data_IF_778761637509
#
_entry.id   IF_778761637509
#
_cell.length_a   1.000
_cell.length_b   1.000
_cell.length_c   1.000
_cell.angle_alpha   90.00
_cell.angle_beta   90.00
_cell.angle_gamma   90.00
#
_symmetry.space_group_name_H-M   'P 1'
#
loop_
_entity.id
_entity.type
_entity.pdbx_description
1 polymer ?
#
# COMPACT_ATOMS: atom_id res chain seq x y z
N UNK A 1 22.55 -1.09 -10.69
CA UNK A 1 21.77 -0.84 -11.86
C UNK A 1 21.24 -1.49 -12.61
N UNK A 2 19.42 -0.91 -12.74
CA UNK A 2 18.56 -1.65 -13.00
C UNK A 2 18.68 -2.67 -14.24
N UNK A 3 19.81 -2.55 -15.39
CA UNK A 3 20.36 -3.21 -15.91
C UNK A 3 20.63 -4.69 -15.39
N UNK A 4 21.88 -4.50 -14.48
CA UNK A 4 21.94 -5.55 -13.45
C UNK A 4 21.17 -6.27 -13.04
N UNK A 5 20.25 -6.38 -12.62
CA UNK A 5 18.75 -6.35 -11.96
C UNK A 5 18.07 -7.10 -12.88
N UNK A 6 17.94 -6.44 -14.26
CA UNK A 6 17.33 -7.73 -14.86
C UNK A 6 17.87 -8.56 -15.60
N UNK A 7 19.66 -8.47 -15.59
CA UNK A 7 19.95 -9.88 -15.85
C UNK A 7 19.86 -10.69 -15.06
N UNK A 8 19.79 -10.33 -13.57
CA UNK A 8 20.26 -11.43 -12.28
C UNK A 8 18.87 -11.98 -12.37
N UNK A 9 17.86 -11.71 -13.21
CA UNK A 9 16.21 -12.28 -13.08
C UNK A 9 15.48 -12.78 -14.15
N UNK A 10 16.26 -12.96 -15.16
CA UNK A 10 16.07 -13.49 -16.29
C UNK A 10 15.05 -14.63 -16.57
N UNK A 11 13.61 -14.24 -17.00
CA UNK A 11 12.47 -15.23 -16.62
C UNK A 11 11.45 -15.04 -15.89
N UNK A 12 12.15 -13.92 -14.53
CA UNK A 12 10.76 -14.15 -13.67
C UNK A 12 10.13 -12.06 -14.08
N UNK A 13 9.09 -12.32 -13.94
CA UNK A 13 8.17 -10.55 -14.38
C UNK A 13 8.79 -9.57 -12.97
N UNK A 14 9.73 -8.77 -12.86
CA UNK A 14 10.41 -7.95 -12.68
C UNK A 14 9.80 -6.54 -12.95
N UNK A 15 9.17 -6.24 -12.91
CA UNK A 15 9.01 -4.82 -13.44
C UNK A 15 9.57 -3.16 -13.06
N UNK A 16 10.48 -3.38 -13.76
CA UNK A 16 11.28 -1.78 -13.94
C UNK A 16 10.11 -1.11 -14.50
N UNK A 17 10.05 0.35 -13.79
CA UNK A 17 9.25 1.11 -14.28
C UNK A 17 8.52 0.85 -15.87
N UNK A 18 6.95 0.43 -15.76
CA UNK A 18 6.17 0.80 -17.06
C UNK A 18 6.08 2.05 -17.32
N UNK A 19 6.47 2.03 -18.59
CA UNK A 19 6.37 3.25 -19.52
C UNK A 19 5.09 3.57 -19.56
N UNK A 20 5.35 5.32 -19.77
CA UNK A 20 4.06 5.83 -20.07
C UNK A 20 3.25 5.34 -21.65
N UNK A 21 1.99 4.78 -21.94
CA UNK A 21 1.55 4.86 -22.85
C UNK A 21 0.93 5.97 -23.33
N UNK A 22 0.80 6.11 -25.30
CA UNK A 22 -0.36 7.38 -24.99
C UNK A 22 -1.41 6.72 -25.48
N UNK A 23 -2.10 5.50 -25.21
CA UNK A 23 -3.37 5.05 -25.15
C UNK A 23 -4.01 5.44 -23.56
N UNK A 24 -3.18 5.90 -22.84
CA UNK A 24 -3.65 6.34 -21.39
C UNK A 24 -4.29 7.89 -21.46
N UNK A 25 -4.06 8.27 -22.68
CA UNK A 25 -4.23 9.92 -22.95
C UNK A 25 -6.11 9.32 -23.71
N UNK A 26 -6.78 8.56 -23.92
CA UNK A 26 -7.75 7.95 -24.59
C UNK A 26 -8.90 8.57 -23.36
N UNK A 27 -10.32 9.04 -23.68
CA UNK A 27 -11.23 9.71 -23.07
C UNK A 27 -11.66 8.42 -21.94
N UNK A 28 -11.62 6.89 -22.32
CA UNK A 28 -12.20 6.27 -21.10
C UNK A 28 -11.24 6.46 -20.08
N UNK A 29 -10.37 6.96 -20.17
CA UNK A 29 -8.97 7.29 -18.43
C UNK A 29 -9.48 9.10 -18.21
N UNK A 30 -10.00 9.65 -18.82
CA UNK A 30 -10.57 11.01 -18.54
C UNK A 30 -11.38 10.77 -16.71
N UNK A 31 -12.09 10.01 -16.24
CA UNK A 31 -12.94 10.09 -15.32
C UNK A 31 -11.22 9.20 -14.11
N UNK A 32 -10.42 8.94 -14.18
CA UNK A 32 -9.23 8.18 -13.44
C UNK A 32 -8.33 9.33 -13.83
N UNK A 33 -8.11 10.18 -14.40
CA UNK A 33 -6.81 11.66 -14.75
C UNK A 33 -7.35 12.25 -13.84
N UNK A 34 -8.72 12.79 -13.61
CA UNK A 34 -9.72 13.74 -12.75
C UNK A 34 -9.45 13.06 -11.87
N UNK A 35 -9.95 11.96 -11.20
CA UNK A 35 -9.54 11.36 -9.80
C UNK A 35 -8.58 11.44 -9.04
N UNK A 36 -7.58 10.97 -9.91
CA UNK A 36 -5.77 11.40 -9.47
C UNK A 36 -5.55 12.48 -9.73
N UNK A 37 -5.99 13.37 -10.46
CA UNK A 37 -5.42 15.49 -10.32
C UNK A 37 -6.22 15.79 -9.12
N UNK A 38 -7.53 15.32 -8.89
CA UNK A 38 -8.06 16.11 -7.23
C UNK A 38 -7.24 15.17 -6.50
N UNK A 39 -6.86 13.90 -6.10
CA UNK A 39 -6.23 13.58 -4.99
C UNK A 39 -4.67 14.21 -5.19
N UNK A 40 -4.30 14.38 -6.27
CA UNK A 40 -2.92 14.91 -6.02
C UNK A 40 -2.91 16.38 -5.50
N UNK A 41 -3.84 16.85 -5.74
CA UNK A 41 -4.49 18.30 -5.39
C UNK A 41 -4.48 18.21 -3.41
N UNK A 42 -5.45 17.29 -3.56
CA UNK A 42 -5.96 16.74 -1.64
C UNK A 42 -4.51 17.03 -1.16
N UNK A 43 -3.72 16.10 -1.59
CA UNK A 43 -2.71 16.10 -0.71
C UNK A 43 -1.24 16.82 -0.17
N UNK A 44 -1.31 17.80 -1.72
CA UNK A 44 -0.69 19.16 -1.32
C UNK A 44 -0.86 19.72 -0.02
N UNK A 45 -1.92 19.65 0.48
CA UNK A 45 -2.55 20.49 1.72
C UNK A 45 -1.54 19.84 2.99
N UNK A 46 -1.02 21.11 4.05
CA UNK A 46 -0.67 20.64 5.17
C UNK A 46 -1.46 19.52 5.90
N UNK A 47 -0.82 18.92 6.37
CA UNK A 47 -1.01 16.92 7.25
C UNK A 47 -2.16 17.12 7.79
N UNK A 48 -2.35 18.48 9.18
CA UNK A 48 -3.37 18.47 9.90
C UNK A 48 -4.66 18.42 8.83
N UNK A 49 -4.91 19.22 7.70
CA UNK A 49 -5.79 19.10 6.24
C UNK A 49 -5.84 17.89 6.06
N UNK A 50 -5.39 17.47 5.69
CA UNK A 50 -5.32 15.67 4.67
C UNK A 50 -6.39 14.99 5.80
N UNK A 51 -5.65 15.00 7.29
CA UNK A 51 -5.62 14.52 8.11
C UNK A 51 -7.57 15.15 8.66
N UNK A 52 -8.15 15.95 8.87
CA UNK A 52 -9.58 16.42 8.94
C UNK A 52 -10.27 16.13 7.36
N UNK A 53 -9.73 16.52 6.13
CA UNK A 53 -10.94 15.73 5.16
C UNK A 53 -10.92 14.42 4.84
N UNK A 54 -9.65 13.45 5.45
CA UNK A 54 -9.69 12.14 5.07
C UNK A 54 -10.84 11.64 6.28
N UNK A 55 -10.57 12.07 7.39
CA UNK A 55 -11.45 11.99 8.72
C UNK A 55 -13.20 11.75 8.28
N UNK A 56 -12.97 13.40 7.79
CA UNK A 56 -14.68 13.70 7.14
C UNK A 56 -14.99 12.69 5.75
N UNK A 57 -14.34 12.61 4.73
CA UNK A 57 -14.53 11.93 3.29
C UNK A 57 -14.92 10.80 4.16
N UNK A 58 -13.97 9.93 5.18
CA UNK A 58 -14.53 8.74 5.39
C UNK A 58 -15.84 8.73 6.09
N UNK A 59 -15.98 9.11 7.07
CA UNK A 59 -17.41 9.64 8.23
C UNK A 59 -18.43 9.66 7.23
N UNK A 60 -18.52 11.01 5.93
CA UNK A 60 -18.99 10.78 4.84
C UNK A 60 -19.89 9.32 4.42
N UNK A 61 -18.45 8.91 3.80
CA UNK A 61 -18.54 7.35 2.99
C UNK A 61 -19.44 6.33 3.42
N UNK A 62 -19.59 6.50 5.27
CA UNK A 62 -20.43 5.53 5.44
C UNK A 62 -22.15 5.82 5.37
N UNK A 63 -22.53 6.68 4.38
CA UNK A 63 -24.14 7.26 4.29
C UNK A 63 -24.09 6.07 2.81
N UNK A 64 -23.16 6.04 2.13
CA UNK A 64 -23.42 5.27 0.71
C UNK A 64 -22.60 3.68 1.22
N UNK A 65 -21.92 3.36 2.05
CA UNK A 65 -21.62 2.18 2.14
C UNK A 65 -22.00 1.26 3.20
N UNK A 66 -23.08 0.71 3.25
CA UNK A 66 -24.11 0.15 3.92
C UNK A 66 -23.58 -0.98 4.24
N UNK A 67 -23.20 -1.53 2.94
CA UNK A 67 -22.82 -3.04 3.16
C UNK A 67 -21.74 -2.89 3.72
N UNK A 68 -21.00 -2.54 3.56
CA UNK A 68 -19.75 -2.77 4.30
C UNK A 68 -19.81 -2.56 5.53
N UNK A 69 -20.61 -1.94 6.35
CA UNK A 69 -21.15 -1.34 7.54
C UNK A 69 -21.39 -2.38 8.12
N UNK A 70 -22.25 -2.71 7.09
CA UNK A 70 -22.93 -4.28 8.07
C UNK A 70 -21.46 -5.46 8.22
N UNK A 71 -21.23 -5.57 7.15
CA UNK A 71 -19.97 -6.48 7.55
C UNK A 71 -19.25 -6.23 8.50
N UNK A 72 -18.75 -4.91 8.39
CA UNK A 72 -18.08 -4.42 9.92
C UNK A 72 -18.37 -4.99 11.06
N UNK A 73 -19.92 -4.49 11.21
CA UNK A 73 -20.49 -4.62 12.51
C UNK A 73 -20.74 -5.85 12.70
N UNK A 74 -20.97 -6.74 12.07
CA UNK A 74 -20.73 -8.41 12.02
C UNK A 74 -19.69 -9.10 12.60
N UNK A 75 -18.65 -8.89 11.91
CA UNK A 75 -17.23 -9.25 12.25
C UNK A 75 -16.57 -8.68 13.88
N UNK A 76 -17.14 -7.72 13.89
CA UNK A 76 -17.17 -6.79 15.75
C UNK A 76 -17.93 -7.74 16.18
N UNK A 77 -19.13 -8.00 16.22
CA UNK A 77 -19.72 -8.87 17.20
C UNK A 77 -19.30 -10.24 17.26
N UNK A 78 -18.50 -10.77 16.36
CA UNK A 78 -18.31 -11.98 16.38
C UNK A 78 -16.59 -12.00 17.32
N UNK A 79 -15.65 -11.20 16.49
CA UNK A 79 -14.81 -11.11 17.31
C UNK A 79 -14.47 -10.15 18.47
N UNK A 80 -15.50 -9.82 19.13
CA UNK A 80 -15.52 -8.78 20.36
C UNK A 80 -16.63 -8.89 20.64
N UNK A 81 -17.35 -9.93 21.29
CA UNK A 81 -18.21 -10.66 21.97
C UNK A 81 -18.72 -9.60 22.81
N UNK A 82 -17.53 -9.17 23.87
CA UNK A 82 -17.59 -8.68 25.20
C UNK A 82 -18.38 -6.96 24.68
N UNK A 83 -18.00 -6.73 23.72
CA UNK A 83 -18.09 -5.09 23.20
C UNK A 83 -19.35 -5.12 23.78
N UNK A 84 -19.57 -3.93 23.96
CA UNK A 84 -21.43 -3.17 24.29
C UNK A 84 -21.43 -2.19 22.76
N UNK A 85 -23.39 -2.00 22.38
CA UNK A 85 -23.55 -1.46 21.36
C UNK A 85 -22.52 -0.85 20.90
N UNK A 86 -22.73 0.46 22.52
CA UNK A 86 -21.96 1.58 21.74
C UNK A 86 -20.46 1.47 21.60
N UNK A 87 -19.61 0.81 22.52
CA UNK A 87 -18.22 0.04 21.97
C UNK A 87 -18.40 0.02 20.35
N UNK A 88 -18.76 -0.84 20.38
CA UNK A 88 -19.09 -1.91 18.11
C UNK A 88 -19.12 -0.31 17.50
N UNK A 89 -20.45 0.38 17.94
CA UNK A 89 -20.66 1.77 17.33
C UNK A 89 -19.20 3.12 16.68
N UNK A 90 -18.73 3.15 18.44
CA UNK A 90 -17.62 4.08 17.85
C UNK A 90 -16.69 3.43 17.25
N UNK A 91 -16.27 1.95 17.28
CA UNK A 91 -14.84 1.29 16.28
C UNK A 91 -15.31 0.79 15.08
N UNK A 92 -16.60 1.13 14.69
CA UNK A 92 -17.26 1.05 13.23
C UNK A 92 -16.89 3.12 12.29
N UNK A 93 -17.39 3.80 13.52
CA UNK A 93 -17.06 5.01 13.03
C UNK A 93 -15.58 5.44 12.71
N UNK A 94 -14.68 4.95 13.57
CA UNK A 94 -13.36 5.26 13.71
C UNK A 94 -12.63 4.44 12.23
N UNK A 95 -13.17 2.92 12.14
CA UNK A 95 -13.31 2.46 10.94
C UNK A 95 -13.21 3.10 9.35
N UNK A 96 -14.32 3.41 9.69
CA UNK A 96 -14.63 4.44 8.49
C UNK A 96 -13.90 5.66 8.21
N UNK A 97 -13.70 6.76 9.27
CA UNK A 97 -13.08 7.51 8.95
C UNK A 97 -11.12 6.92 8.81
N UNK A 98 -10.36 6.31 9.09
CA UNK A 98 -9.54 5.43 8.73
C UNK A 98 -9.56 4.87 7.23
N UNK A 99 -10.58 4.72 6.87
CA UNK A 99 -10.94 4.38 5.20
C UNK A 99 -10.77 5.33 4.69
N UNK A 100 -11.34 6.66 5.17
CA UNK A 100 -11.24 8.23 4.61
C UNK A 100 -9.69 8.38 4.01
N UNK A 101 -8.89 7.97 5.36
CA UNK A 101 -7.78 8.29 5.42
C UNK A 101 -6.90 7.81 4.61
N UNK A 102 -7.14 6.32 4.67
CA UNK A 102 -6.06 5.49 3.38
C UNK A 102 -6.16 5.76 1.93
N UNK A 103 -7.31 6.72 1.69
CA UNK A 103 -7.38 7.01 0.44
C UNK A 103 -6.16 8.37 0.24
N UNK A 104 -6.85 9.14 1.05
CA UNK A 104 -5.40 10.33 1.04
C UNK A 104 -4.18 9.44 1.15
N UNK A 105 -3.84 9.10 2.21
CA UNK A 105 -2.36 8.47 2.96
C UNK A 105 -1.77 7.70 0.92
N UNK A 106 -2.72 6.76 0.39
CA UNK A 106 -2.21 6.25 -0.80
C UNK A 106 -1.99 7.51 -1.53
N UNK A 107 -2.65 8.37 -2.03
CA UNK A 107 -1.93 9.88 -2.90
C UNK A 107 -0.23 10.41 -2.56
N UNK A 108 -0.46 10.70 -0.90
CA UNK A 108 0.64 11.22 0.08
C UNK A 108 1.28 10.16 -0.61
N UNK A 109 1.53 8.97 -0.20
CA UNK A 109 2.62 7.81 -0.65
C UNK A 109 3.00 7.40 -2.30
N UNK A 110 2.25 7.99 -2.99
CA UNK A 110 2.45 8.30 -4.47
C UNK A 110 3.14 9.56 -5.00
N UNK A 111 2.84 11.09 -4.34
CA UNK A 111 3.04 12.34 -4.90
C UNK A 111 3.87 12.62 -3.59
N UNK A 112 3.93 12.32 -3.03
CA UNK A 112 4.56 13.31 -2.03
C UNK A 112 6.34 13.12 -2.21
N UNK A 113 7.38 14.38 -1.77
CA UNK A 113 8.52 14.26 -2.02
C UNK A 113 9.30 13.25 -0.80
N UNK A 114 10.06 12.65 -0.91
CA UNK A 114 10.80 11.80 -0.03
C UNK A 114 11.06 12.52 1.32
N UNK A 115 11.23 14.24 1.35
CA UNK A 115 11.82 15.09 2.29
C UNK A 115 10.23 14.88 3.13
N UNK A 116 9.14 15.61 2.88
CA UNK A 116 8.13 15.77 2.93
C UNK A 116 7.75 14.13 3.42
N UNK A 117 7.75 13.14 3.07
CA UNK A 117 7.43 11.93 3.76
C UNK A 117 8.26 11.87 5.51
N UNK A 118 9.87 11.90 5.38
CA UNK A 118 10.60 11.57 6.33
C UNK A 118 10.39 12.88 7.61
N UNK A 119 9.21 14.02 6.94
CA UNK A 119 8.82 15.16 8.29
C UNK A 119 8.16 14.35 9.40
N UNK A 120 7.26 13.64 8.68
CA UNK A 120 5.99 13.13 9.41
C UNK A 120 5.99 12.03 9.93
N UNK A 121 6.65 10.86 9.01
CA UNK A 121 6.64 9.53 9.83
C UNK A 121 8.61 8.81 10.15
N UNK A 122 8.29 8.36 11.10
CA UNK A 122 9.24 7.66 11.57
C UNK A 122 9.45 6.21 11.75
N UNK A 123 10.13 5.25 11.55
CA UNK A 123 10.35 3.96 11.58
C UNK A 123 11.28 3.46 13.04
N UNK A 124 10.00 2.62 13.82
CA UNK A 124 11.31 2.00 15.09
C UNK A 124 11.63 0.86 14.76
N UNK A 125 12.80 -0.02 15.28
CA UNK A 125 12.72 -0.97 15.48
C UNK A 125 13.67 -1.26 14.21
N UNK A 126 14.35 -0.47 12.81
CA UNK A 126 14.54 -0.75 11.62
C UNK A 126 15.95 -1.31 11.90
N UNK A 127 16.72 -1.14 12.82
CA UNK A 127 18.27 -1.67 13.46
C UNK A 127 17.91 -3.25 13.45
N UNK A 128 16.72 -3.87 13.55
CA UNK A 128 16.28 -5.48 13.16
C UNK A 128 17.07 -5.91 12.32
N UNK A 129 15.99 -4.93 10.69
CA UNK A 129 16.09 -5.21 9.80
C UNK A 129 17.77 -5.20 9.32
N UNK A 130 18.12 -3.67 9.68
CA UNK A 130 19.83 -3.86 9.61
C UNK A 130 20.60 -5.01 9.48
N UNK A 131 20.33 -5.29 11.26
CA UNK A 131 21.19 -6.09 11.79
C UNK A 131 21.18 -7.74 10.98
N UNK A 132 20.00 -8.07 10.67
CA UNK A 132 19.91 -9.60 9.44
C UNK A 132 20.45 -8.74 8.17
N UNK A 133 20.72 -8.08 7.72
CA UNK A 133 21.13 -7.59 6.18
C UNK A 133 22.80 -7.60 6.48
N UNK A 134 23.16 -7.19 7.54
CA UNK A 134 25.05 -7.32 8.00
C UNK A 134 25.12 -8.57 7.58
N UNK A 135 24.51 -9.40 8.29
CA UNK A 135 24.86 -11.09 8.51
C UNK A 135 24.55 -11.78 6.87
N UNK A 136 24.19 -10.93 5.78
CA UNK A 136 24.04 -11.48 4.74
C UNK A 136 22.98 -12.19 4.15
N UNK A 137 22.17 -12.06 5.42
CA UNK A 137 20.78 -13.26 5.15
C UNK A 137 19.60 -12.09 4.28
N UNK A 138 18.43 -13.04 3.65
CA UNK A 138 17.75 -12.42 3.18
C UNK A 138 16.19 -12.17 4.36
N UNK A 139 15.86 -11.15 4.37
CA UNK A 139 14.32 -10.78 4.71
C UNK A 139 12.96 -10.74 4.65
N UNK A 140 12.69 -11.78 5.18
CA UNK A 140 10.97 -11.37 4.42
C UNK A 140 10.13 -10.42 5.98
N UNK A 141 10.23 -8.75 4.83
CA UNK A 141 9.32 -8.26 5.96
C UNK A 141 7.44 -8.28 5.64
N UNK A 142 7.04 -8.89 6.49
CA UNK A 142 5.74 -9.31 6.96
C UNK A 142 4.85 -7.75 6.67
N UNK A 143 4.49 -7.49 6.32
CA UNK A 143 3.48 -6.38 6.39
C UNK A 143 1.73 -6.97 6.59
N UNK A 144 1.35 -6.41 8.09
CA UNK A 144 -0.15 -6.72 8.27
C UNK A 144 -0.77 -5.79 7.71
N UNK A 145 -2.31 -6.35 6.66
CA UNK A 145 -3.00 -5.54 6.24
C UNK A 145 -3.94 -3.98 6.67
N UNK A 146 -3.04 -3.61 7.31
CA UNK A 146 -3.61 -2.15 7.94
C UNK A 146 -4.01 -0.90 6.58
N UNK A 147 -5.06 -0.05 7.30
CA UNK A 147 -5.60 0.81 5.95
C UNK A 147 -4.20 1.84 5.63
N UNK A 148 -3.29 2.22 6.17
CA UNK A 148 -2.06 2.45 5.88
C UNK A 148 -0.86 2.10 5.09
N UNK A 149 -1.64 1.10 4.68
CA UNK A 149 -0.43 -0.15 3.80
C UNK A 149 0.12 0.66 2.95
N UNK A 150 -0.14 1.51 2.04
CA UNK A 150 0.44 2.08 0.69
C UNK A 150 1.75 3.14 1.85
N UNK A 151 1.14 3.55 2.40
CA UNK A 151 1.77 4.55 2.89
C UNK A 151 3.34 4.09 3.71
N UNK A 152 2.51 3.22 4.80
CA UNK A 152 3.71 2.45 5.29
C UNK A 152 4.93 1.81 4.50
N UNK A 153 3.98 1.22 3.31
CA UNK A 153 5.50 0.46 2.38
C UNK A 153 6.50 1.73 1.49
N UNK A 154 5.69 2.83 1.72
CA UNK A 154 6.75 4.13 1.11
C UNK A 154 7.53 4.65 2.20
N UNK A 155 6.98 4.29 3.72
CA UNK A 155 8.25 5.19 4.49
C UNK A 155 9.08 4.05 4.79
N UNK A 156 8.75 2.92 5.10
CA UNK A 156 9.49 1.45 4.93
C UNK A 156 10.87 1.59 3.82
N UNK A 157 10.63 1.61 2.63
CA UNK A 157 10.60 1.56 1.36
C UNK A 157 12.25 3.07 1.49
N UNK A 158 11.65 4.13 2.35
CA UNK A 158 12.49 5.11 2.03
C UNK A 158 13.71 5.14 3.46
N UNK A 159 13.53 4.16 4.19
CA UNK A 159 14.48 4.14 5.05
C UNK A 159 15.43 2.68 4.75
N UNK A 160 14.48 1.83 4.09
CA UNK A 160 15.55 0.48 3.51
C UNK A 160 14.69 0.23 2.12
N UNK A 161 15.43 0.47 1.43
CA UNK A 161 14.98 -0.43 -0.17
C UNK A 161 14.72 -1.69 0.15
N UNK A 162 14.00 -2.14 -0.94
CA UNK A 162 13.23 -3.29 -0.87
C UNK A 162 12.33 -3.78 -1.76
N UNK A 163 12.20 -4.99 -2.25
CA UNK A 163 11.90 -5.79 -3.03
C UNK A 163 10.33 -5.94 -2.77
N UNK A 164 9.45 -5.22 -3.22
CA UNK A 164 8.07 -5.33 -3.06
C UNK A 164 6.96 -6.46 -3.78
N UNK A 165 6.55 -7.13 -2.87
CA UNK A 165 5.45 -7.56 -3.64
C UNK A 165 4.16 -7.20 -4.57
N UNK A 166 3.37 -7.81 -5.27
CA UNK A 166 2.55 -6.86 -5.61
C UNK A 166 1.67 -7.86 -6.53
N UNK A 167 0.16 -7.40 -6.62
CA UNK A 167 -0.89 -7.81 -7.23
C UNK A 167 -1.11 -7.02 -8.71
N UNK A 168 -1.19 -7.40 -10.05
CA UNK A 168 -1.38 -6.25 -10.95
C UNK A 168 -2.73 -5.61 -11.11
N UNK A 169 -3.24 -4.62 -11.15
CA UNK A 169 -4.13 -3.96 -11.43
C UNK A 169 -4.39 -3.95 -12.21
N UNK A 170 -6.33 -4.28 -12.43
CA UNK A 170 -7.25 -4.84 -13.76
C UNK A 170 -7.18 -3.43 -14.64
N UNK A 171 -6.63 -2.02 -14.40
CA UNK A 171 -6.59 -0.62 -15.26
C UNK A 171 -5.07 -0.84 -15.56
N UNK A 172 -5.06 -0.57 -16.87
CA UNK A 172 -3.31 -0.55 -16.63
C UNK A 172 -3.11 0.76 -16.60
N UNK A 173 -3.66 1.74 -16.83
CA UNK A 173 -3.33 3.41 -15.73
C UNK A 173 -3.36 3.05 -14.66
N UNK A 174 -4.31 2.60 -13.99
CA UNK A 174 -3.86 2.30 -12.61
C UNK A 174 -2.69 1.49 -11.77
N UNK A 175 -2.30 0.25 -13.02
CA UNK A 175 -0.94 -0.03 -12.89
C UNK A 175 -0.33 0.66 -12.97
N UNK A 176 -0.02 1.45 -14.13
CA UNK A 176 1.03 2.21 -14.43
C UNK A 176 1.56 3.17 -13.53
N UNK A 177 0.47 4.04 -12.49
CA UNK A 177 0.37 5.08 -11.50
C UNK A 177 0.67 4.41 -10.38
N UNK A 178 0.20 3.49 -9.84
CA UNK A 178 0.60 2.02 -8.82
C UNK A 178 2.11 2.02 -8.53
N UNK A 179 2.20 1.53 -9.81
CA UNK A 179 3.82 0.93 -10.03
C UNK A 179 4.80 2.21 -10.05
N UNK A 180 4.41 3.03 -10.51
CA UNK A 180 5.26 4.22 -10.58
C UNK A 180 5.60 4.94 -9.16
N UNK A 181 4.77 4.80 -8.23
CA UNK A 181 4.64 5.37 -6.98
C UNK A 181 5.40 4.83 -5.98
N UNK A 182 5.09 3.18 -6.30
CA UNK A 182 5.94 2.32 -5.34
C UNK A 182 7.52 2.63 -5.61
N UNK A 183 7.36 2.41 -6.91
CA UNK A 183 8.83 2.24 -7.75
C UNK A 183 9.88 3.70 -6.93
N UNK A 184 9.13 4.35 -6.34
CA UNK A 184 9.75 5.84 -5.98
C UNK A 184 10.90 5.60 -4.76
N UNK A 185 10.61 4.07 -3.74
CA UNK A 185 10.61 4.18 -2.58
C UNK A 185 11.64 2.22 -2.28
N UNK A 186 11.16 1.66 -3.70
CA UNK A 186 11.38 0.24 -3.57
C UNK A 186 12.69 -0.11 -4.49
N UNK A 187 13.16 -0.78 -4.55
CA UNK A 187 14.27 -1.65 -5.30
C UNK A 187 13.97 -2.01 -6.68
N UNK A 188 12.86 -2.61 -6.90
CA UNK A 188 11.95 -3.86 -7.59
C UNK A 188 10.79 -4.41 -6.70
N UNK A 189 9.55 -4.51 -8.08
CA UNK A 189 8.59 -5.23 -7.44
C UNK A 189 8.40 -6.52 -8.24
N UNK A 190 8.05 -7.47 -7.36
CA UNK A 190 8.12 -8.61 -7.80
C UNK A 190 6.36 -9.10 -7.79
N UNK A 191 5.62 -9.84 -8.92
CA UNK A 191 4.52 -10.50 -8.80
C UNK A 191 4.19 -11.57 -7.87
N UNK A 192 3.06 -11.85 -7.19
CA UNK A 192 3.22 -12.03 -5.70
C UNK A 192 2.82 -13.67 -6.14
N UNK A 193 2.56 -14.16 -7.87
CA UNK A 193 2.87 -15.41 -8.27
C UNK A 193 4.28 -15.93 -8.52
N UNK A 194 5.20 -15.23 -8.25
CA UNK A 194 6.71 -15.54 -8.74
C UNK A 194 7.73 -15.78 -7.34
N UNK A 195 6.99 -17.02 -6.94
CA UNK A 195 7.56 -17.45 -5.53
C UNK A 195 9.20 -17.64 -5.78
N UNK A 196 9.68 -18.26 -7.11
CA UNK A 196 11.20 -18.67 -7.63
C UNK A 196 11.91 -17.06 -7.14
N UNK A 197 11.31 -16.20 -8.06
CA UNK A 197 12.05 -14.84 -7.94
C UNK A 197 12.14 -13.76 -6.71
N UNK A 198 11.27 -14.15 -5.78
CA UNK A 198 11.27 -14.29 -4.23
C UNK A 198 12.11 -14.79 -3.16
N UNK A 199 12.17 -16.06 -3.89
CA UNK A 199 12.87 -16.63 -2.78
C UNK A 199 14.66 -16.46 -3.62
N UNK A 200 14.61 -16.63 -4.55
CA UNK A 200 15.98 -15.76 -5.35
C UNK A 200 16.69 -14.60 -5.21
N UNK A 201 15.75 -13.21 -4.55
CA UNK A 201 16.33 -12.48 -3.45
C UNK A 201 16.43 -12.71 -2.30
N UNK A 202 15.68 -13.30 -1.70
CA UNK A 202 16.15 -13.94 -0.10
C UNK A 202 17.53 -14.35 -0.19
N UNK A 203 17.42 -15.51 -0.92
CA UNK A 203 19.06 -16.09 -1.26
C UNK A 203 20.03 -15.57 -1.43
N UNK A 204 19.87 -14.51 -2.27
CA UNK A 204 21.19 -13.25 -2.37
C UNK A 204 20.82 -11.91 -0.88
N UNK A 205 20.82 -11.87 0.14
CA UNK A 205 20.75 -11.39 1.02
C UNK A 205 19.42 -9.88 1.04
N UNK A 206 18.68 -10.25 -0.32
CA UNK A 206 17.33 -9.18 -0.53
C UNK A 206 16.58 -8.86 0.82
N UNK A 207 16.38 -7.88 1.22
CA UNK A 207 14.79 -7.50 1.86
C UNK A 207 13.79 -7.83 1.43
N UNK A 208 13.03 -8.78 1.16
CA UNK A 208 11.35 -9.01 0.28
C UNK A 208 10.29 -8.18 1.24
N UNK A 209 9.53 -7.02 0.62
CA UNK A 209 8.34 -7.45 1.24
C UNK A 209 7.52 -8.32 1.20
N UNK A 210 6.49 -8.94 1.95
CA UNK A 210 5.13 -9.43 1.63
C UNK A 210 4.28 -9.35 2.67
N UNK A 211 3.32 -8.51 1.57
CA UNK A 211 1.56 -8.25 2.22
C UNK A 211 1.42 -9.80 2.55
N UNK A 212 0.97 -9.97 3.70
CA UNK A 212 0.47 -10.82 4.62
C UNK A 212 -1.04 -11.01 3.62
N UNK A 213 -0.86 -12.41 3.21
CA UNK A 213 -2.58 -13.39 1.77
C UNK A 213 -3.81 -13.01 3.03
N UNK A 214 -4.62 -12.32 2.78
CA UNK A 214 -6.00 -12.87 3.10
C UNK A 214 -5.34 -14.17 3.79
N UNK A 215 -5.92 -14.71 5.18
CA UNK A 215 -6.46 -15.81 5.56
C UNK A 215 -7.48 -15.87 5.04
N UNK A 216 -7.56 -17.29 4.31
CA UNK A 216 -8.38 -17.68 3.70
C UNK A 216 -10.27 -18.08 4.49
N UNK A 217 -10.52 -16.83 4.56
CA UNK A 217 -11.96 -17.41 5.05
C UNK A 217 -13.02 -17.06 4.20
N UNK A 218 -12.82 -17.55 3.04
CA UNK A 218 -13.59 -17.38 1.74
C UNK A 218 -14.08 -18.81 1.44
N UNK A 219 -13.62 -19.51 2.56
CA UNK A 219 -14.09 -21.40 2.05
C UNK A 219 -14.89 -21.54 3.26
N UNK A 220 -15.61 -20.95 4.10
CA UNK A 220 -16.43 -21.46 4.96
C UNK A 220 -17.70 -20.49 5.07
N UNK A 221 -18.32 -20.28 4.37
CA UNK A 221 -19.53 -19.57 4.29
C UNK A 221 -20.19 -20.06 3.11
#
# INVERSE_FOLDING_TARGET
>A
SLRYLHRLYKGSTILSQSKFQRAFLHPRYWFTWFGLGVLWLLVQLPYPVIRFLGSKLGSASRHFLKRRESIARKNLELCFPHYNAQQRETLIAENFKSIGMALLETGMAWFWPDERVRKWFDVEGLDNLKHAQMQKRGVMVVGVHFMSLELGGRVMGLCQPMMATYRPHNSALMEWVQTRGRMRSNKAMISRNNLRGMVGALKKGEAVDRKSTRLNSSHYL
#
